data_IF_120752053109
#
_entry.id   IF_120752053109
#
_cell.length_a   1.000
_cell.length_b   1.000
_cell.length_c   1.000
_cell.angle_alpha   90.00
_cell.angle_beta   90.00
_cell.angle_gamma   90.00
#
_symmetry.space_group_name_H-M   'P 1'
#
loop_
_entity.id
_entity.type
_entity.pdbx_description
1 polymer ?
#
# COMPACT_ATOMS: atom_id res chain seq x y z
N UNK A 1 -10.91 26.60 -38.17
CA UNK A 1 -10.08 27.09 -36.86
C UNK A 1 -10.74 26.12 -35.58
N UNK A 2 -10.50 25.15 -35.00
CA UNK A 2 -10.39 25.08 -33.57
C UNK A 2 -9.55 23.89 -33.64
N UNK A 3 -8.33 24.27 -33.86
CA UNK A 3 -7.63 22.40 -32.96
C UNK A 3 -7.60 22.67 -31.51
N UNK A 4 -8.16 21.32 -31.14
CA UNK A 4 -7.90 20.76 -29.38
C UNK A 4 -7.78 19.01 -29.70
N UNK A 5 -6.30 18.50 -29.82
CA UNK A 5 -5.71 17.97 -29.09
C UNK A 5 -5.97 16.95 -28.50
N UNK A 6 -5.47 15.73 -29.01
CA UNK A 6 -4.65 14.54 -28.15
C UNK A 6 -4.66 14.85 -26.89
N UNK A 7 -5.45 13.85 -26.04
CA UNK A 7 -4.79 13.83 -24.51
C UNK A 7 -4.41 11.93 -24.83
N UNK A 8 -3.39 12.31 -25.24
CA UNK A 8 -2.58 10.67 -24.91
C UNK A 8 -1.91 10.47 -23.73
N UNK A 9 -3.07 10.17 -22.92
CA UNK A 9 -2.55 9.89 -21.76
C UNK A 9 -1.73 8.25 -21.71
N UNK A 10 -0.06 9.16 -21.28
CA UNK A 10 0.71 8.45 -21.05
C UNK A 10 0.05 7.52 -20.06
N UNK A 11 -0.25 6.45 -20.71
CA UNK A 11 -0.20 4.70 -19.49
C UNK A 11 1.05 4.47 -19.42
N UNK A 12 1.78 5.25 -17.97
CA UNK A 12 3.06 4.80 -17.53
C UNK A 12 2.76 3.48 -17.10
N UNK A 13 3.36 2.41 -17.74
CA UNK A 13 3.46 1.27 -17.22
C UNK A 13 4.09 1.50 -15.31
N UNK A 14 3.41 1.18 -14.84
CA UNK A 14 3.95 1.16 -13.65
C UNK A 14 4.67 -0.05 -13.08
N UNK A 15 6.02 -0.27 -13.04
CA UNK A 15 6.61 -1.16 -12.28
C UNK A 15 5.80 -2.36 -11.37
N UNK A 16 5.33 -3.35 -11.45
CA UNK A 16 5.07 -4.31 -10.30
C UNK A 16 5.70 -4.57 -9.44
N UNK A 17 6.00 -4.13 -8.87
CA UNK A 17 7.13 -4.89 -7.32
C UNK A 17 6.39 -6.26 -7.16
N UNK A 18 7.34 -7.37 -7.49
CA UNK A 18 6.60 -8.75 -7.30
C UNK A 18 7.65 -9.10 -5.98
N UNK A 19 6.48 -9.11 -4.96
CA UNK A 19 7.04 -9.65 -3.51
C UNK A 19 7.41 -10.98 -3.43
N UNK A 20 8.28 -11.44 -3.12
CA UNK A 20 8.43 -13.15 -2.93
C UNK A 20 8.45 -12.98 -1.38
N UNK A 21 7.85 -14.37 -1.30
CA UNK A 21 7.66 -14.73 -0.31
C UNK A 21 8.55 -14.78 1.37
N UNK A 22 9.68 -14.54 0.69
CA UNK A 22 11.16 -14.29 1.87
C UNK A 22 10.80 -12.51 2.34
N UNK A 23 10.60 -11.82 1.31
CA UNK A 23 10.42 -10.44 1.66
C UNK A 23 9.12 -10.05 2.11
N UNK A 24 7.85 -10.93 1.75
CA UNK A 24 7.02 -10.28 2.57
C UNK A 24 7.00 -11.04 4.16
N UNK A 25 7.52 -11.86 4.19
CA UNK A 25 7.37 -12.59 5.68
C UNK A 25 8.32 -11.38 6.58
N UNK A 26 9.72 -10.96 5.85
CA UNK A 26 9.99 -9.46 6.61
C UNK A 26 9.97 -7.94 6.84
N UNK A 27 8.61 -8.07 5.81
CA UNK A 27 7.95 -6.89 5.56
C UNK A 27 6.83 -7.00 7.11
N UNK A 28 6.20 -8.35 7.39
CA UNK A 28 5.22 -8.11 7.98
C UNK A 28 6.04 -8.18 9.62
N UNK A 29 7.43 -8.62 10.02
CA UNK A 29 8.28 -8.62 10.76
C UNK A 29 8.41 -7.47 11.00
N UNK A 30 8.45 -6.19 10.20
CA UNK A 30 8.63 -4.91 10.02
C UNK A 30 7.49 -4.06 10.76
N UNK A 31 6.32 -4.55 10.11
CA UNK A 31 5.20 -4.43 10.78
C UNK A 31 4.30 -4.98 11.94
N UNK A 32 4.91 -5.61 12.79
CA UNK A 32 4.20 -6.20 13.73
C UNK A 32 5.18 -5.30 15.02
N UNK A 33 6.14 -4.43 14.70
CA UNK A 33 6.54 -3.75 15.82
C UNK A 33 5.94 -2.33 15.57
N UNK A 34 5.40 -2.25 14.59
CA UNK A 34 4.36 -0.24 14.63
C UNK A 34 2.82 -0.77 15.98
N UNK A 35 3.15 0.50 16.45
CA UNK A 35 2.41 1.05 17.25
C UNK A 35 1.33 1.10 16.75
N UNK A 36 -0.07 1.28 18.19
CA UNK A 36 -1.39 1.00 17.88
C UNK A 36 -1.91 2.30 16.95
N UNK A 37 -1.07 3.59 17.53
CA UNK A 37 -1.43 4.83 17.01
C UNK A 37 -0.84 5.05 15.90
N UNK A 38 0.41 4.55 15.27
CA UNK A 38 0.94 4.50 13.67
C UNK A 38 0.01 3.89 13.04
N UNK A 39 -0.82 2.70 13.64
CA UNK A 39 -1.45 2.06 12.66
C UNK A 39 -2.99 3.11 12.18
N UNK A 40 -3.33 3.80 13.32
CA UNK A 40 -5.31 3.68 13.27
C UNK A 40 -4.38 5.70 12.26
N UNK A 41 -3.08 5.70 12.40
CA UNK A 41 -2.72 7.02 11.45
C UNK A 41 -2.50 6.51 9.67
N UNK A 42 -1.83 5.39 9.62
CA UNK A 42 -1.14 5.07 8.17
C UNK A 42 -2.44 4.29 7.68
N UNK A 43 -3.47 3.15 8.21
CA UNK A 43 -4.12 2.50 7.89
C UNK A 43 -5.07 3.07 6.77
N UNK A 44 -5.85 4.09 6.98
CA UNK A 44 -6.46 4.98 6.15
C UNK A 44 -6.35 5.33 5.02
N UNK A 45 -5.08 6.02 5.16
CA UNK A 45 -4.27 6.65 3.88
C UNK A 45 -3.90 5.78 2.79
N UNK A 46 -3.06 4.48 3.46
CA UNK A 46 -2.87 3.10 2.86
C UNK A 46 -4.13 1.97 1.62
N UNK A 47 -5.39 2.36 2.48
CA UNK A 47 -6.51 1.74 2.12
C UNK A 47 -6.97 2.63 0.95
N UNK A 48 -6.81 4.28 0.94
CA UNK A 48 -7.04 4.91 0.04
C UNK A 48 -6.21 4.70 -0.75
N UNK A 49 -4.96 4.74 -0.80
CA UNK A 49 -3.88 4.71 -1.37
C UNK A 49 -3.95 3.17 -2.69
N UNK A 50 -4.74 1.81 -2.08
CA UNK A 50 -4.91 0.56 -2.94
C UNK A 50 -6.37 0.79 -3.30
N UNK A 51 -7.11 1.78 -2.91
CA UNK A 51 -8.65 2.28 -3.65
C UNK A 51 -8.12 2.83 -4.80
N UNK A 52 -7.20 3.56 -4.68
CA UNK A 52 -7.15 4.67 -6.11
C UNK A 52 -6.05 3.98 -6.76
N UNK A 53 -5.90 2.77 -7.01
CA UNK A 53 -5.52 2.07 -8.37
C UNK A 53 -6.71 1.87 -9.10
N UNK A 54 -7.03 2.17 -10.04
CA UNK A 54 -8.29 2.63 -10.92
C UNK A 54 -7.82 0.88 -11.57
N UNK A 55 -9.24 0.07 -11.57
CA UNK A 55 -9.68 -1.12 -12.01
C UNK A 55 -9.40 -2.16 -12.12
N UNK A 56 -7.92 -2.38 -11.10
CA UNK A 56 -8.17 -3.81 -11.42
C UNK A 56 -7.11 -4.82 -10.18
N UNK A 57 -6.40 -4.64 -9.88
CA UNK A 57 -5.24 -4.87 -9.01
C UNK A 57 -5.55 -5.98 -8.11
N UNK A 58 -6.73 -5.64 -7.73
CA UNK A 58 -7.42 -6.04 -6.36
C UNK A 58 -8.48 -6.91 -6.34
N UNK A 59 -8.83 -7.47 -7.78
CA UNK A 59 -9.62 -8.52 -7.73
C UNK A 59 -8.90 -9.90 -7.87
N UNK A 60 -7.74 -9.83 -6.54
CA UNK A 60 -7.21 -11.52 -6.50
C UNK A 60 -7.47 -11.59 -4.78
N UNK A 61 -7.25 -12.44 -4.14
CA UNK A 61 -7.34 -13.02 -2.61
C UNK A 61 -6.92 -11.81 -1.90
N UNK A 62 -5.60 -11.18 -1.65
CA UNK A 62 -5.68 -9.94 -1.12
C UNK A 62 -6.58 -8.59 -0.84
N UNK A 63 -7.06 -8.77 -2.03
CA UNK A 63 -8.09 -7.38 -2.05
C UNK A 63 -9.38 -8.16 -1.96
N UNK A 64 -9.69 -9.44 -1.66
CA UNK A 64 -10.52 -9.83 -0.89
C UNK A 64 -11.05 -9.62 0.46
N UNK A 65 -9.44 -9.90 1.29
CA UNK A 65 -8.66 -10.08 2.42
C UNK A 65 -8.93 -8.68 3.36
N UNK A 66 -8.59 -7.35 1.66
CA UNK A 66 -8.88 -5.90 2.19
C UNK A 66 -9.98 -5.56 2.81
N UNK A 67 -10.78 -5.83 1.82
CA UNK A 67 -12.62 -5.82 1.71
C UNK A 67 -12.90 -6.72 3.25
N UNK A 68 -12.82 -7.65 3.25
CA UNK A 68 -13.70 -8.45 4.60
C UNK A 68 -13.18 -7.42 6.04
N UNK A 69 -11.48 -7.37 5.48
CA UNK A 69 -11.03 -6.08 6.98
C UNK A 69 -11.94 -5.13 7.24
N UNK A 70 -11.66 -4.49 6.17
CA UNK A 70 -12.56 -3.31 6.04
C UNK A 70 -13.76 -3.69 6.53
N UNK A 71 -15.26 -4.12 5.38
CA UNK A 71 -16.08 -4.29 6.23
C UNK A 71 -16.88 -5.03 8.14
N UNK A 72 -15.69 -5.31 8.54
CA UNK A 72 -15.35 -6.09 9.63
C UNK A 72 -14.64 -5.08 10.95
N UNK A 73 -14.02 -3.68 10.32
CA UNK A 73 -13.58 -2.66 10.90
C UNK A 73 -12.05 -2.82 11.66
N UNK A 74 -11.51 -4.09 11.10
CA UNK A 74 -10.53 -4.43 11.28
C UNK A 74 -9.39 -4.01 10.85
N UNK A 75 -9.26 -3.11 10.04
CA UNK A 75 -8.50 -2.47 8.75
C UNK A 75 -7.29 -1.84 9.53
N UNK A 76 -7.16 -1.15 10.93
CA UNK A 76 -6.54 -0.45 11.93
C UNK A 76 -5.80 -1.35 12.71
N UNK A 77 -5.88 -2.45 12.25
CA UNK A 77 -5.15 -4.08 13.40
C UNK A 77 -4.13 -3.93 12.38
N UNK A 78 -3.18 -4.91 13.36
CA UNK A 78 -1.70 -5.12 12.83
C UNK A 78 -1.82 -6.26 11.14
N UNK A 79 -2.68 -7.05 11.37
CA UNK A 79 -2.34 -7.52 10.19
C UNK A 79 -3.79 -6.87 8.98
N UNK A 80 -4.10 -5.71 9.16
CA UNK A 80 -4.82 -4.90 8.17
C UNK A 80 -3.10 -3.92 7.33
N UNK A 81 -2.58 -3.58 8.52
CA UNK A 81 -1.44 -2.67 8.18
C UNK A 81 -0.80 -4.23 7.38
N UNK A 82 -0.30 -5.05 7.86
CA UNK A 82 0.65 -5.90 6.59
C UNK A 82 -0.28 -5.93 5.42
N UNK A 83 -1.26 -6.19 5.09
CA UNK A 83 -1.87 -6.18 4.09
C UNK A 83 -2.12 -5.14 3.34
N UNK A 84 -2.07 -4.48 3.55
CA UNK A 84 -2.53 -3.00 3.18
C UNK A 84 -0.58 -2.44 3.11
N UNK A 85 0.07 -2.65 3.29
CA UNK A 85 1.36 -2.46 2.35
C UNK A 85 1.56 -3.67 1.40
N UNK A 86 1.43 -5.12 1.82
CA UNK A 86 1.88 -5.42 0.66
C UNK A 86 0.93 -5.28 -0.65
N UNK A 87 -0.48 -4.54 -0.49
CA UNK A 87 -1.13 -4.25 -1.57
C UNK A 87 -0.50 -3.53 -2.07
N UNK A 88 -0.55 -2.02 -1.04
CA UNK A 88 0.02 -0.64 -1.65
C UNK A 88 1.32 -1.39 -2.44
N UNK A 89 2.38 -1.94 -2.09
CA UNK A 89 3.27 -1.92 -2.56
C UNK A 89 3.71 -2.52 -3.98
N UNK A 90 2.37 -3.45 -4.46
CA UNK A 90 2.25 -4.07 -5.90
C UNK A 90 1.37 -3.05 -6.46
N UNK A 91 0.41 -2.13 -5.73
CA UNK A 91 -0.54 -1.23 -6.00
C UNK A 91 0.14 -0.26 -7.05
N UNK A 92 0.91 0.92 -5.85
CA UNK A 92 1.52 1.89 -5.92
C UNK A 92 2.64 2.11 -4.98
N UNK A 93 3.37 1.65 -5.00
CA UNK A 93 4.58 1.62 -4.46
C UNK A 93 4.83 2.84 -3.99
N UNK A 94 4.79 3.96 -5.03
CA UNK A 94 5.60 5.15 -4.92
C UNK A 94 4.45 5.79 -3.66
N UNK A 95 3.23 5.86 -4.03
CA UNK A 95 2.50 6.79 -2.68
C UNK A 95 2.05 5.94 -1.60
N UNK A 96 2.78 4.40 -1.42
CA UNK A 96 2.49 3.75 -0.56
C UNK A 96 3.80 4.53 0.73
N UNK A 97 4.98 4.35 0.37
CA UNK A 97 6.41 5.15 0.85
C UNK A 97 6.02 6.49 1.32
N UNK A 98 5.35 7.00 0.31
CA UNK A 98 5.09 8.91 0.71
C UNK A 98 4.40 8.57 1.69
N UNK A 99 3.55 7.94 2.06
CA UNK A 99 2.31 7.92 2.76
C UNK A 99 2.70 7.48 4.58
N UNK A 100 3.89 6.26 4.46
CA UNK A 100 4.71 6.09 5.80
C UNK A 100 5.79 7.16 5.74
N UNK A 101 6.50 7.63 5.08
CA UNK A 101 7.36 8.82 5.31
C UNK A 101 6.56 10.03 5.84
N UNK A 102 5.71 10.48 5.26
CA UNK A 102 4.78 11.61 5.96
C UNK A 102 4.13 11.59 7.55
N UNK A 103 3.86 10.22 7.87
CA UNK A 103 3.27 9.95 9.23
C UNK A 103 4.32 10.21 10.29
N UNK A 104 5.86 9.82 9.19
CA UNK A 104 6.96 9.81 10.63
C UNK A 104 7.08 9.01 11.32
N UNK A 105 8.12 8.83 12.27
CA UNK A 105 8.40 8.26 13.32
C UNK A 105 8.51 6.19 13.12
N UNK A 106 7.92 5.23 13.65
CA UNK A 106 7.75 4.22 13.42
C UNK A 106 7.24 3.63 12.48
N UNK A 107 6.24 4.84 11.51
CA UNK A 107 6.03 4.69 9.98
C UNK A 107 7.26 4.65 9.11
N UNK A 108 8.02 5.76 9.38
CA UNK A 108 9.29 6.15 8.52
C UNK A 108 10.36 5.49 8.73
N UNK A 109 10.27 4.66 9.71
CA UNK A 109 11.52 3.54 9.85
C UNK A 109 10.84 1.86 9.41
N UNK A 110 9.54 2.01 9.63
CA UNK A 110 8.89 0.67 8.26
C UNK A 110 9.44 1.11 7.19
N UNK A 111 9.06 2.17 6.76
CA UNK A 111 9.39 2.33 5.04
C UNK A 111 11.05 2.08 4.97
N UNK A 112 11.84 2.94 5.75
CA UNK A 112 13.23 2.47 5.49
C UNK A 112 13.38 1.24 5.32
N UNK A 113 12.96 0.29 6.67
CA UNK A 113 13.31 -1.09 6.65
C UNK A 113 12.78 -2.17 5.28
N UNK A 114 11.64 -1.25 4.64
CA UNK A 114 10.92 -2.27 3.62
C UNK A 114 11.95 -2.08 2.62
N UNK A 115 12.26 -1.09 2.32
CA UNK A 115 13.07 -0.34 1.09
C UNK A 115 14.91 -1.20 1.10
N UNK A 116 14.61 -1.47 2.34
CA UNK A 116 16.39 -2.08 2.54
C UNK A 116 15.88 -3.61 1.90
N UNK A 117 14.68 -4.18 2.00
CA UNK A 117 14.18 -5.87 1.74
C UNK A 117 13.78 -6.57 -0.28
N UNK A 118 13.09 -4.42 -0.61
CA UNK A 118 12.80 -4.61 -1.96
C UNK A 118 14.45 -4.54 -2.90
#
# INVERSE_FOLDING_TARGET
MFEKMDEQKSIQKEKEITITDSQRKQIYKYASNVGNRTIDDVCPALFDCVLDSAHGRLKNELGQVIFHLQKNERLNTRIGLERLIDAGLRVNPEKTFRILESAGGEAKELADNIRRVL
#
